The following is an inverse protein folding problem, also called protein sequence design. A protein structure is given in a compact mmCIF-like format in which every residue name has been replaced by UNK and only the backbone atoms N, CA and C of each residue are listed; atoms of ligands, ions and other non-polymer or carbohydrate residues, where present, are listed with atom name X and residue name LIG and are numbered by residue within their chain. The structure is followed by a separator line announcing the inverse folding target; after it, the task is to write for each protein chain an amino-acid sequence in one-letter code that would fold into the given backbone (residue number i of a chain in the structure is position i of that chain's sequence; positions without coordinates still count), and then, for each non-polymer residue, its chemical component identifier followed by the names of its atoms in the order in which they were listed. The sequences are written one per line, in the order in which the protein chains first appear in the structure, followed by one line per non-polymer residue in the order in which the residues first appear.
data_IF_329679945792
#
_entry.id   IF_329679945792
#
_cell.length_a   1.000
_cell.length_b   1.000
_cell.length_c   1.000
_cell.angle_alpha   90.00
_cell.angle_beta   90.00
_cell.angle_gamma   90.00
#
_symmetry.space_group_name_H-M   'P 1'
#
loop_
_entity.id
_entity.type
_entity.pdbx_description
1 polymer ?
#
# COMPACT_ATOMS: atom_id res chain seq x y z
N UNK A 1 -53.00 -8.28 4.88
CA UNK A 1 -51.16 -8.42 4.17
C UNK A 1 -50.64 -7.34 4.52
N UNK A 2 -50.68 -7.75 5.70
CA UNK A 2 -49.62 -8.37 6.54
C UNK A 2 -48.11 -8.16 6.36
N UNK A 3 -47.13 -7.78 7.72
CA UNK A 3 -46.02 -7.27 7.77
C UNK A 3 -45.51 -8.68 8.32
N UNK A 4 -44.52 -9.24 7.51
CA UNK A 4 -43.88 -10.66 8.26
C UNK A 4 -42.24 -9.97 7.96
N UNK A 5 -41.69 -9.13 9.31
CA UNK A 5 -41.09 -10.01 10.08
C UNK A 5 -39.85 -11.03 10.27
N UNK A 6 -38.93 -9.71 10.55
CA UNK A 6 -37.33 -10.37 10.56
C UNK A 6 -37.05 -10.85 11.77
N UNK A 7 -37.33 -12.04 12.09
CA UNK A 7 -37.06 -12.93 13.61
C UNK A 7 -36.61 -14.25 13.09
N UNK A 8 -35.23 -14.72 13.68
CA UNK A 8 -34.98 -15.64 13.80
C UNK A 8 -33.49 -15.53 14.86
N UNK A 9 -33.35 -15.15 15.91
CA UNK A 9 -32.43 -15.13 16.93
C UNK A 9 -32.52 -16.48 17.29
N UNK A 10 -30.97 -17.31 17.21
CA UNK A 10 -30.38 -17.19 18.64
C UNK A 10 -30.19 -18.40 19.09
N UNK A 11 -29.18 -19.24 19.06
CA UNK A 11 -28.51 -20.60 19.65
C UNK A 11 -27.04 -20.16 20.22
N UNK A 12 -26.33 -19.12 20.91
CA UNK A 12 -25.80 -18.80 21.57
C UNK A 12 -25.35 -20.16 22.12
N UNK A 13 -24.15 -20.92 21.49
CA UNK A 13 -22.86 -21.72 22.56
C UNK A 13 -22.68 -20.99 23.38
N UNK A 14 -22.89 -20.86 24.34
CA UNK A 14 -22.15 -20.01 25.59
C UNK A 14 -22.40 -21.36 26.46
N UNK A 15 -21.09 -22.20 26.56
CA UNK A 15 -21.07 -23.02 27.30
C UNK A 15 -20.54 -22.28 28.61
N UNK A 16 -21.57 -22.26 29.47
CA UNK A 16 -21.50 -21.40 30.98
C UNK A 16 -21.23 -22.92 31.58
N UNK A 17 -20.43 -22.75 32.37
CA UNK A 17 -19.78 -23.67 33.54
C UNK A 17 -20.67 -23.45 34.38
N UNK A 18 -21.55 -23.81 35.15
CA UNK A 18 -22.34 -24.15 36.39
C UNK A 18 -21.44 -24.83 37.14
N UNK A 19 -21.22 -23.88 38.00
CA UNK A 19 -20.56 -24.49 39.55
C UNK A 19 -21.77 -25.04 40.53
N UNK A 20 -20.77 -26.14 40.38
CA UNK A 20 -21.44 -26.80 41.61
C UNK A 20 -21.18 -26.34 42.83
N UNK A 21 -22.01 -25.78 43.92
CA UNK A 21 -22.18 -25.11 45.51
C UNK A 21 -21.83 -26.32 46.03
N UNK A 22 -20.70 -26.58 46.75
CA UNK A 22 -20.30 -27.24 47.96
C UNK A 22 -21.36 -28.20 48.55
N UNK A 23 -21.38 -29.14 49.17
CA UNK A 23 -21.88 -29.82 50.45
C UNK A 23 -20.56 -30.34 51.23
N UNK A 24 -20.04 -29.51 52.23
CA UNK A 24 -19.43 -29.85 53.36
C UNK A 24 -19.83 -30.99 54.15
N UNK A 25 -18.85 -32.14 54.19
CA UNK A 25 -18.98 -32.77 55.13
C UNK A 25 -17.78 -33.57 55.92
N UNK A 26 -17.53 -33.25 57.14
CA UNK A 26 -16.35 -32.93 57.86
C UNK A 26 -16.12 -34.54 58.26
N UNK A 27 -14.91 -35.18 58.05
CA UNK A 27 -14.30 -35.46 59.49
C UNK A 27 -13.01 -36.10 59.09
N UNK A 28 -11.73 -35.73 59.40
CA UNK A 28 -10.18 -35.83 60.28
C UNK A 28 -9.86 -37.44 59.37
N UNK A 29 -8.69 -37.32 58.30
CA UNK A 29 -7.89 -38.40 58.41
C UNK A 29 -6.24 -37.53 58.44
N UNK A 30 -5.19 -37.22 59.56
CA UNK A 30 -4.03 -37.00 59.09
C UNK A 30 -3.39 -36.95 58.07
N UNK A 31 -2.68 -35.62 57.07
CA UNK A 31 -1.60 -36.40 56.25
C UNK A 31 -0.83 -35.07 56.22
N UNK A 32 0.47 -35.57 56.36
CA UNK A 32 1.68 -34.60 56.46
C UNK A 32 1.80 -33.46 55.27
N UNK A 33 1.71 -32.10 55.94
CA UNK A 33 1.86 -30.93 54.86
C UNK A 33 3.55 -31.08 54.55
N UNK A 34 3.45 -31.01 53.68
CA UNK A 34 4.51 -31.30 53.13
C UNK A 34 4.68 -29.69 52.63
N UNK A 35 5.52 -28.57 53.14
CA UNK A 35 5.68 -27.20 52.77
C UNK A 35 5.84 -27.49 50.89
N UNK A 36 4.90 -27.00 50.14
CA UNK A 36 5.65 -26.65 49.16
C UNK A 36 6.40 -25.64 48.92
N UNK A 37 8.19 -26.01 48.32
CA UNK A 37 8.81 -25.36 48.09
C UNK A 37 8.05 -24.63 46.92
N UNK A 38 8.84 -22.99 46.81
CA UNK A 38 8.71 -22.40 45.57
C UNK A 38 9.16 -22.92 44.28
N UNK A 39 8.50 -23.53 43.41
CA UNK A 39 8.73 -24.23 42.30
C UNK A 39 10.24 -23.29 41.69
N UNK A 40 11.37 -23.35 41.32
CA UNK A 40 12.22 -22.64 40.99
C UNK A 40 11.62 -22.48 39.61
N UNK A 41 11.54 -20.71 39.22
CA UNK A 41 11.81 -20.69 38.11
C UNK A 41 12.66 -21.03 37.23
N UNK A 42 12.05 -21.70 36.23
CA UNK A 42 12.82 -22.68 34.80
C UNK A 42 13.93 -21.70 34.90
N UNK A 43 15.20 -21.36 35.15
CA UNK A 43 16.25 -21.51 34.60
C UNK A 43 16.40 -21.52 33.11
N UNK A 44 16.18 -21.09 32.37
CA UNK A 44 16.60 -20.88 31.08
C UNK A 44 17.85 -21.53 30.78
N UNK A 45 18.16 -22.69 30.92
CA UNK A 45 19.29 -23.54 30.83
C UNK A 45 19.78 -23.13 29.51
N UNK A 46 21.49 -22.68 29.65
CA UNK A 46 22.17 -22.81 28.65
C UNK A 46 21.60 -23.56 27.31
N UNK A 47 21.19 -22.83 26.12
CA UNK A 47 20.56 -23.12 25.43
C UNK A 47 21.33 -23.84 24.84
N UNK A 48 20.81 -25.33 24.14
CA UNK A 48 21.45 -25.95 23.19
C UNK A 48 22.53 -25.40 21.76
N UNK A 49 22.99 -25.83 21.66
CA UNK A 49 24.19 -24.92 20.32
C UNK A 49 24.03 -25.40 19.23
N UNK A 50 22.90 -26.45 19.02
CA UNK A 50 22.57 -26.73 17.55
C UNK A 50 21.26 -26.14 17.59
N UNK A 51 20.43 -25.94 18.37
CA UNK A 51 19.23 -25.37 18.50
C UNK A 51 19.43 -23.72 18.27
N UNK A 52 20.87 -23.22 18.79
CA UNK A 52 20.73 -21.92 18.68
C UNK A 52 21.17 -21.57 17.47
N UNK A 53 21.93 -22.05 16.74
CA UNK A 53 22.32 -21.93 15.37
C UNK A 53 20.91 -22.40 14.65
N UNK A 54 20.25 -23.19 14.25
CA UNK A 54 18.85 -22.89 13.80
C UNK A 54 18.50 -22.12 13.87
N UNK A 55 18.25 -21.40 15.13
CA UNK A 55 17.27 -20.21 15.74
C UNK A 55 17.89 -18.90 15.05
N UNK A 56 19.63 -19.40 14.49
CA UNK A 56 19.53 -17.63 13.91
C UNK A 56 19.71 -17.75 12.56
N UNK A 57 19.76 -18.76 11.81
CA UNK A 57 19.49 -19.09 10.54
C UNK A 57 17.85 -18.86 9.79
N UNK A 58 16.78 -18.96 11.14
CA UNK A 58 15.06 -19.19 10.98
C UNK A 58 15.21 -16.97 10.94
N UNK A 59 16.09 -16.51 11.50
CA UNK A 59 15.89 -15.28 12.13
C UNK A 59 16.54 -14.70 10.76
N UNK A 60 17.52 -15.00 10.14
CA UNK A 60 18.57 -14.33 9.07
C UNK A 60 17.37 -14.55 7.80
N UNK A 61 16.84 -15.50 7.82
CA UNK A 61 16.00 -15.96 6.77
C UNK A 61 14.62 -15.27 6.60
N UNK A 62 13.95 -15.08 7.83
CA UNK A 62 12.76 -14.27 8.02
C UNK A 62 12.99 -12.73 8.02
N UNK A 63 14.75 -12.01 7.85
CA UNK A 63 14.90 -11.12 7.97
C UNK A 63 15.45 -10.74 6.19
N UNK A 64 15.67 -11.59 5.17
CA UNK A 64 15.84 -11.71 4.10
C UNK A 64 14.77 -11.65 3.49
N UNK A 65 13.59 -12.71 3.72
CA UNK A 65 12.03 -12.23 3.61
C UNK A 65 11.58 -11.13 3.43
N UNK A 66 11.46 -10.42 4.92
CA UNK A 66 11.03 -9.24 5.01
C UNK A 66 11.56 -7.98 4.08
N UNK A 67 13.16 -8.35 3.61
CA UNK A 67 13.38 -6.90 2.45
C UNK A 67 12.96 -7.35 1.34
N UNK A 68 13.17 -8.50 0.85
CA UNK A 68 12.38 -8.54 -0.63
C UNK A 68 11.02 -8.20 -0.67
N UNK A 69 10.68 -8.79 0.32
CA UNK A 69 8.48 -8.39 0.68
C UNK A 69 8.71 -6.88 0.46
N UNK A 70 9.47 -6.10 0.88
CA UNK A 70 9.27 -4.78 0.99
C UNK A 70 10.04 -4.20 -0.11
N UNK A 71 11.09 -4.63 -0.89
CA UNK A 71 11.75 -4.51 -2.00
C UNK A 71 10.47 -4.87 -3.58
N UNK A 72 9.74 -5.71 -3.35
CA UNK A 72 8.85 -6.51 -4.28
C UNK A 72 7.72 -5.73 -4.08
N UNK A 73 6.98 -5.13 -3.19
CA UNK A 73 6.20 -3.98 -2.80
C UNK A 73 6.38 -2.72 -3.17
N UNK A 74 7.84 -2.29 -2.36
CA UNK A 74 8.11 -0.91 -3.12
C UNK A 74 8.15 -0.79 -5.07
N UNK A 75 8.81 -2.28 -5.31
CA UNK A 75 8.77 -1.94 -7.39
C UNK A 75 7.28 -2.24 -7.64
N UNK A 76 6.36 -2.94 -7.27
CA UNK A 76 5.13 -3.03 -7.56
C UNK A 76 4.14 -1.57 -7.16
N UNK A 77 4.47 -0.97 -6.38
CA UNK A 77 3.97 0.35 -5.92
C UNK A 77 4.52 1.42 -7.27
N UNK A 78 6.11 0.89 -7.48
CA UNK A 78 6.93 2.36 -8.39
C UNK A 78 6.06 2.23 -10.29
N UNK A 79 5.69 0.66 -10.15
CA UNK A 79 4.93 0.03 -11.72
C UNK A 79 3.58 0.96 -11.80
N UNK A 80 2.95 0.33 -10.73
CA UNK A 80 2.04 1.09 -10.97
C UNK A 80 1.38 2.55 -10.93
N UNK A 81 2.47 2.91 -10.18
CA UNK A 81 2.39 4.39 -10.48
C UNK A 81 3.07 4.99 -11.92
N UNK A 82 4.19 4.37 -12.23
CA UNK A 82 4.69 4.15 -13.49
C UNK A 82 3.82 4.15 -14.49
N UNK A 83 2.64 3.27 -14.66
CA UNK A 83 1.74 3.27 -15.30
C UNK A 83 0.44 3.94 -15.59
N UNK A 84 0.09 4.63 -14.28
CA UNK A 84 -0.69 5.30 -13.85
C UNK A 84 -0.47 6.48 -14.99
N UNK A 85 0.68 7.29 -14.54
CA UNK A 85 1.25 8.68 -14.90
C UNK A 85 1.66 8.39 -16.36
N UNK A 86 2.46 7.11 -17.14
CA UNK A 86 2.03 7.27 -19.02
C UNK A 86 0.93 7.43 -18.78
N UNK A 87 0.00 6.93 -19.02
CA UNK A 87 -2.02 6.82 -18.89
C UNK A 87 -1.79 8.52 -18.76
N UNK A 88 -1.38 9.14 -17.78
CA UNK A 88 -2.47 10.55 -18.16
C UNK A 88 -1.41 11.24 -18.74
N UNK A 89 -0.19 10.96 -19.18
CA UNK A 89 0.95 11.92 -20.07
C UNK A 89 0.47 11.06 -21.39
N UNK A 90 0.08 10.34 -21.80
CA UNK A 90 -0.35 9.65 -23.43
C UNK A 90 -1.80 10.12 -23.42
N UNK A 91 -2.46 10.87 -22.02
CA UNK A 91 -3.80 11.36 -22.80
C UNK A 91 -3.77 12.78 -22.82
N UNK A 92 -2.85 13.11 -21.87
CA UNK A 92 -2.83 14.51 -22.33
C UNK A 92 -1.90 14.94 -23.32
N UNK A 93 -1.16 13.90 -24.12
CA UNK A 93 -0.33 14.32 -25.26
C UNK A 93 -1.04 14.25 -26.47
N UNK A 94 -2.48 13.08 -26.22
CA UNK A 94 -3.55 13.04 -27.47
C UNK A 94 -3.91 14.33 -27.56
N UNK A 95 -4.69 14.48 -26.20
CA UNK A 95 -5.42 16.50 -26.68
C UNK A 95 -4.22 17.43 -26.74
N UNK A 96 -3.18 17.26 -26.26
CA UNK A 96 -2.25 18.28 -26.80
C UNK A 96 -2.21 18.19 -28.93
N UNK A 97 -2.13 16.89 -29.24
CA UNK A 97 -2.09 17.18 -30.37
C UNK A 97 -3.13 17.25 -31.24
N UNK A 98 -4.77 16.80 -30.68
CA UNK A 98 -5.55 17.55 -31.01
C UNK A 98 -5.73 19.40 -31.04
N UNK A 99 -5.63 20.46 -30.25
CA UNK A 99 -5.45 21.56 -30.46
C UNK A 99 -4.21 21.66 -31.01
N UNK A 100 -3.29 21.49 -30.81
CA UNK A 100 -1.89 21.36 -32.09
C UNK A 100 -2.61 21.52 -33.03
N UNK A 101 -3.21 20.54 -33.89
CA UNK A 101 -3.30 20.32 -35.33
C UNK A 101 -4.78 21.38 -35.37
N UNK A 102 -5.46 21.78 -34.86
CA UNK A 102 -6.12 22.93 -34.74
C UNK A 102 -6.03 24.38 -35.25
N UNK A 103 -4.42 24.57 -33.91
CA UNK A 103 -3.93 25.66 -34.40
C UNK A 103 -3.28 25.63 -35.77
N UNK A 104 -3.50 24.59 -36.79
CA UNK A 104 -3.00 24.43 -37.90
C UNK A 104 -0.73 24.30 -38.20
N UNK A 105 -0.01 23.42 -36.89
CA UNK A 105 1.22 22.96 -36.00
C UNK A 105 0.68 21.55 -37.18
N UNK A 106 1.54 21.43 -37.80
CA UNK A 106 2.63 20.52 -38.86
C UNK A 106 3.73 19.59 -38.56
N UNK A 107 4.56 18.29 -39.18
CA UNK A 107 5.47 18.11 -39.06
C UNK A 107 6.26 18.07 -37.79
N UNK A 108 7.22 18.19 -37.27
CA UNK A 108 7.96 17.99 -36.30
C UNK A 108 7.54 18.74 -35.20
N UNK A 109 6.85 20.10 -35.28
CA UNK A 109 6.50 21.12 -34.61
C UNK A 109 5.46 20.52 -33.53
N UNK A 110 4.15 19.33 -33.98
CA UNK A 110 3.72 19.31 -32.92
C UNK A 110 4.16 18.12 -31.98
N UNK A 111 4.95 17.24 -33.00
CA UNK A 111 5.27 16.24 -31.79
C UNK A 111 6.21 16.90 -30.75
N UNK A 112 7.27 17.91 -31.15
CA UNK A 112 7.90 18.70 -30.22
C UNK A 112 7.17 19.51 -28.90
N UNK A 113 5.96 19.88 -29.63
CA UNK A 113 5.01 20.79 -28.94
C UNK A 113 3.96 19.86 -27.84
N UNK A 114 3.73 18.90 -28.41
CA UNK A 114 2.80 17.23 -27.68
C UNK A 114 3.78 17.29 -26.44
N UNK A 115 4.91 16.62 -26.99
CA UNK A 115 6.01 16.27 -26.21
C UNK A 115 6.75 17.34 -24.82
N UNK A 116 6.48 18.27 -24.97
CA UNK A 116 7.15 19.27 -23.96
C UNK A 116 5.10 19.71 -22.80
N UNK A 117 4.15 19.50 -23.63
CA UNK A 117 2.80 19.19 -22.42
C UNK A 117 2.54 18.15 -22.14
N UNK A 118 3.22 17.11 -22.34
CA UNK A 118 3.16 16.03 -21.73
C UNK A 118 4.36 16.02 -20.21
N UNK A 119 5.11 16.38 -20.60
CA UNK A 119 5.99 16.81 -19.73
C UNK A 119 5.88 17.63 -18.74
N UNK A 120 4.75 18.50 -19.08
CA UNK A 120 4.68 19.62 -18.42
C UNK A 120 3.09 20.47 -18.59
N UNK A 121 1.90 19.89 -17.71
CA UNK A 121 0.64 19.93 -18.27
C UNK A 121 0.42 21.47 -18.03
N UNK A 122 1.07 22.10 -16.61
CA UNK A 122 1.04 23.66 -16.67
C UNK A 122 0.71 24.59 -18.03
N UNK A 123 2.01 23.81 -19.34
CA UNK A 123 1.92 24.89 -20.08
C UNK A 123 0.97 24.81 -21.10
N UNK A 124 0.27 23.56 -21.34
CA UNK A 124 -0.60 23.51 -21.81
C UNK A 124 -2.11 23.76 -21.17
N UNK A 125 -2.11 24.03 -20.26
CA UNK A 125 -3.25 24.76 -19.36
C UNK A 125 -2.75 26.20 -19.72
N UNK A 126 -2.28 26.86 -19.17
CA UNK A 126 -1.84 27.99 -20.10
C UNK A 126 -1.81 28.67 -21.68
N UNK A 127 -1.74 27.94 -22.02
CA UNK A 127 -1.81 27.90 -23.73
C UNK A 127 -3.72 27.81 -23.93
N UNK A 128 -4.05 27.31 -22.97
CA UNK A 128 -5.86 26.99 -23.55
C UNK A 128 -6.35 28.16 -22.63
N UNK A 129 -5.74 28.91 -21.47
CA UNK A 129 -6.78 29.73 -21.22
C UNK A 129 -6.30 30.83 -21.75
N UNK A 130 -5.44 30.94 -22.55
CA UNK A 130 -5.08 31.95 -23.81
C UNK A 130 -6.54 32.41 -24.96
N UNK A 131 -6.49 33.19 -25.63
CA UNK A 131 -7.60 33.37 -26.84
C UNK A 131 -7.06 32.82 -27.69
N UNK A 132 -7.64 32.39 -28.79
CA UNK A 132 -7.07 31.10 -29.53
C UNK A 132 -5.83 32.45 -30.83
N UNK A 133 -6.72 33.50 -31.14
CA UNK A 133 -5.17 34.01 -31.29
C UNK A 133 -3.91 34.13 -31.07
N UNK A 134 -3.91 34.03 -29.76
CA UNK A 134 -2.72 34.06 -29.15
C UNK A 134 -2.08 32.77 -28.95
N UNK A 135 -2.63 31.78 -29.23
CA UNK A 135 -2.25 30.29 -28.80
C UNK A 135 -1.22 30.19 -29.64
N UNK A 136 -0.85 30.28 -31.12
CA UNK A 136 -0.08 29.76 -32.24
C UNK A 136 1.06 30.94 -31.35
N UNK A 137 1.58 32.22 -31.32
CA UNK A 137 2.22 32.48 -30.97
C UNK A 137 2.86 31.89 -29.74
N UNK A 138 2.05 31.79 -28.87
CA UNK A 138 2.78 31.39 -27.47
C UNK A 138 3.20 29.80 -27.43
N UNK A 139 2.75 28.85 -28.39
CA UNK A 139 3.37 27.45 -28.94
C UNK A 139 5.10 27.81 -29.97
N UNK A 140 5.17 28.83 -30.76
CA UNK A 140 6.09 28.98 -30.98
C UNK A 140 7.07 29.75 -30.35
N UNK A 141 6.87 30.41 -29.30
CA UNK A 141 8.14 30.83 -28.15
C UNK A 141 8.07 29.83 -27.52
N UNK A 142 7.47 28.98 -26.86
CA UNK A 142 7.35 27.85 -26.09
C UNK A 142 8.66 26.93 -27.03
N UNK A 143 8.54 26.76 -27.81
CA UNK A 143 9.41 25.55 -28.57
C UNK A 143 10.72 26.52 -28.89
N UNK A 144 10.96 27.75 -29.24
CA UNK A 144 12.06 28.61 -28.90
C UNK A 144 13.06 28.75 -27.95
N UNK A 145 12.51 29.53 -26.80
CA UNK A 145 12.60 28.77 -25.34
C UNK A 145 13.40 28.02 -25.04
N UNK A 146 12.80 26.47 -25.66
CA UNK A 146 12.99 24.71 -24.88
C UNK A 146 14.08 25.34 -25.76
N UNK A 147 14.07 25.41 -27.04
CA UNK A 147 15.59 25.09 -28.11
C UNK A 147 16.89 25.73 -27.37
N UNK A 148 16.70 27.04 -26.82
CA UNK A 148 17.71 27.94 -26.04
C UNK A 148 18.38 26.83 -25.03
N UNK A 149 17.50 26.22 -24.03
CA UNK A 149 17.94 25.66 -22.99
C UNK A 149 19.07 24.05 -23.07
N UNK A 150 18.45 24.17 -24.59
CA UNK A 150 19.58 22.36 -24.63
C UNK A 150 20.79 22.61 -25.68
N UNK A 151 21.22 24.08 -26.01
CA UNK A 151 22.07 24.41 -26.55
C UNK A 151 22.98 25.22 -25.95
#
# INVERSE_FOLDING_TARGET
MEEEENEEEDMISTGIARWSIDTCSVDTTSSEREKKEPRPKRATGPSDPFAAMLQDVNNQLNSVTQHVGTMATTFSAAVARETTQEDLQQKSRERAISELSRLAFTGSKIVDAATIFAKTLEHMNMMLVLPEILRRDFVLKLLSDERKKQG
#
